data_IF_658867720807
#
_entry.id   IF_658867720807
#
_cell.length_a   1.000
_cell.length_b   1.000
_cell.length_c   1.000
_cell.angle_alpha   90.00
_cell.angle_beta   90.00
_cell.angle_gamma   90.00
#
_symmetry.space_group_name_H-M   'P 1'
#
loop_
_entity.id
_entity.type
_entity.pdbx_description
1 polymer ?
#
# COMPACT_ATOMS: atom_id res chain seq x y z
N UNK A 1 -49.18 -11.33 -44.45
CA UNK A 1 -48.15 -10.33 -43.58
C UNK A 1 -46.91 -10.04 -44.44
N UNK A 2 -46.65 -9.05 -44.07
CA UNK A 2 -45.30 -8.84 -45.31
C UNK A 2 -43.90 -8.84 -44.99
N UNK A 3 -43.15 -9.34 -45.70
CA UNK A 3 -41.82 -9.55 -46.20
C UNK A 3 -41.21 -8.23 -45.60
N UNK A 4 -39.93 -8.30 -44.71
CA UNK A 4 -38.94 -7.11 -44.17
C UNK A 4 -37.74 -8.26 -43.77
N UNK A 5 -36.91 -7.65 -44.95
CA UNK A 5 -35.33 -8.40 -45.07
C UNK A 5 -34.27 -7.35 -44.24
N UNK A 6 -33.33 -7.40 -43.85
CA UNK A 6 -31.66 -7.33 -43.75
C UNK A 6 -31.35 -7.35 -42.12
N UNK A 7 -29.81 -7.62 -41.54
CA UNK A 7 -28.99 -7.74 -42.75
C UNK A 7 -27.67 -8.81 -42.05
N UNK A 8 -27.16 -9.56 -42.69
CA UNK A 8 -26.23 -10.18 -41.87
C UNK A 8 -24.80 -9.22 -41.92
N UNK A 9 -23.78 -9.03 -40.64
CA UNK A 9 -22.82 -8.33 -40.40
C UNK A 9 -22.13 -9.14 -39.22
N UNK A 10 -20.92 -10.03 -40.61
CA UNK A 10 -20.00 -10.72 -39.71
C UNK A 10 -19.27 -9.77 -38.74
N UNK A 11 -18.56 -9.93 -37.83
CA UNK A 11 -17.55 -9.27 -36.68
C UNK A 11 -16.84 -10.35 -36.27
N UNK A 12 -15.92 -10.30 -37.08
CA UNK A 12 -14.38 -10.95 -36.98
C UNK A 12 -13.85 -10.13 -35.42
N UNK A 13 -13.95 -10.90 -34.64
CA UNK A 13 -13.05 -10.27 -33.07
C UNK A 13 -11.60 -11.22 -32.37
N UNK A 14 -10.51 -11.19 -33.44
CA UNK A 14 -10.00 -12.18 -32.64
C UNK A 14 -9.17 -11.38 -31.08
N UNK A 15 -9.71 -12.27 -30.06
CA UNK A 15 -8.66 -11.79 -28.69
C UNK A 15 -8.32 -12.88 -28.42
N UNK A 16 -6.78 -12.99 -29.02
CA UNK A 16 -5.52 -13.36 -28.42
C UNK A 16 -5.14 -12.44 -27.39
N UNK A 17 -5.67 -13.16 -26.07
CA UNK A 17 -4.68 -12.49 -25.10
C UNK A 17 -4.21 -13.40 -24.25
N UNK A 18 -2.53 -14.46 -24.46
CA UNK A 18 -2.31 -15.05 -24.02
C UNK A 18 -2.13 -14.74 -22.47
N UNK A 19 -2.21 -16.41 -21.78
CA UNK A 19 -1.72 -16.13 -20.16
C UNK A 19 -0.63 -15.21 -19.90
N UNK A 20 -0.66 -13.74 -19.38
CA UNK A 20 0.60 -13.17 -18.62
C UNK A 20 0.10 -14.03 -17.94
N UNK A 21 1.18 -14.14 -16.42
CA UNK A 21 1.62 -14.58 -15.39
C UNK A 21 1.96 -12.81 -14.72
N UNK A 22 1.20 -12.28 -14.21
CA UNK A 22 0.95 -11.34 -14.06
C UNK A 22 1.87 -10.51 -13.24
N UNK A 23 2.98 -9.69 -13.69
CA UNK A 23 3.49 -9.15 -13.40
C UNK A 23 3.01 -7.65 -12.61
N UNK A 24 3.03 -7.95 -11.18
CA UNK A 24 2.68 -7.02 -10.28
C UNK A 24 3.73 -5.89 -10.05
N UNK A 25 3.08 -4.64 -10.58
CA UNK A 25 3.45 -3.23 -10.52
C UNK A 25 3.67 -3.33 -9.11
N UNK A 26 5.38 -2.62 -8.48
CA UNK A 26 5.42 -2.24 -7.46
C UNK A 26 6.31 -0.80 -7.17
N UNK A 27 5.99 -0.01 -6.45
CA UNK A 27 7.24 0.99 -5.52
C UNK A 27 7.52 0.17 -4.52
N UNK A 28 9.17 0.72 -5.00
CA UNK A 28 10.14 0.86 -3.94
C UNK A 28 10.40 2.40 -3.18
N UNK A 29 10.00 2.14 -2.35
CA UNK A 29 10.02 3.86 -1.22
C UNK A 29 11.30 3.28 -0.66
N UNK A 30 11.98 4.17 -0.73
CA UNK A 30 13.27 4.07 0.56
C UNK A 30 13.38 5.64 1.05
N UNK A 31 13.53 5.92 2.19
CA UNK A 31 13.57 7.26 3.23
C UNK A 31 14.63 7.16 3.88
N UNK A 32 14.72 8.64 4.47
CA UNK A 32 16.13 8.92 5.91
C UNK A 32 15.33 9.45 6.81
N UNK A 33 15.93 8.98 7.89
CA UNK A 33 14.85 9.86 8.79
C UNK A 33 16.39 10.73 9.85
N UNK A 34 17.44 10.46 8.94
CA UNK A 34 18.36 11.08 9.60
C UNK A 34 18.20 12.70 9.58
N UNK A 35 18.77 13.58 10.74
CA UNK A 35 18.88 14.60 11.34
C UNK A 35 17.06 15.21 11.64
N UNK A 36 16.27 14.31 11.68
CA UNK A 36 14.74 14.64 12.32
C UNK A 36 14.35 15.05 13.36
N UNK A 37 13.40 15.01 13.90
CA UNK A 37 12.97 15.13 15.12
C UNK A 37 12.87 13.82 15.81
N UNK A 38 12.70 13.46 17.11
CA UNK A 38 12.23 12.06 17.24
C UNK A 38 10.67 12.20 17.53
N UNK A 39 10.29 13.39 17.24
CA UNK A 39 8.77 12.52 17.01
C UNK A 39 8.14 12.64 15.71
N UNK A 40 8.90 13.06 14.67
CA UNK A 40 8.66 12.50 13.76
C UNK A 40 9.29 11.03 13.07
N UNK A 41 10.57 10.87 13.76
CA UNK A 41 11.06 9.61 13.58
C UNK A 41 9.56 8.07 13.96
N UNK A 42 8.97 8.89 15.52
CA UNK A 42 8.29 7.82 16.00
C UNK A 42 6.97 7.91 15.40
N UNK A 43 6.49 9.02 14.30
CA UNK A 43 5.32 8.87 13.68
C UNK A 43 5.55 8.10 12.50
N UNK A 44 7.20 8.46 11.71
CA UNK A 44 7.00 6.89 10.09
C UNK A 44 6.64 5.87 11.71
N UNK A 45 7.73 5.60 12.27
CA UNK A 45 8.25 4.92 12.65
C UNK A 45 6.81 3.60 12.92
N UNK A 46 5.59 4.21 13.87
CA UNK A 46 4.25 3.58 13.76
C UNK A 46 3.13 3.87 12.78
N UNK A 47 3.49 4.83 11.27
CA UNK A 47 3.34 4.45 10.61
C UNK A 47 3.24 2.53 9.78
N UNK A 48 4.94 2.68 10.09
CA UNK A 48 5.39 1.93 8.92
C UNK A 48 5.46 0.31 9.92
N UNK A 49 5.35 0.34 11.18
CA UNK A 49 5.58 -0.82 12.05
C UNK A 49 4.30 -0.83 12.63
N UNK A 50 3.25 -0.40 12.65
CA UNK A 50 2.26 -0.19 13.99
C UNK A 50 2.90 0.01 15.28
N UNK A 51 1.90 -0.21 15.90
CA UNK A 51 2.04 -0.08 17.50
C UNK A 51 0.64 -0.19 18.25
N UNK A 52 1.86 -0.35 19.60
CA UNK A 52 0.12 -1.12 21.13
C UNK A 52 0.25 0.05 21.34
N UNK A 53 -0.95 0.24 22.20
CA UNK A 53 -0.93 1.40 23.17
C UNK A 53 -2.18 0.72 24.43
N UNK A 54 -1.50 0.89 25.59
CA UNK A 54 -2.01 0.34 27.04
C UNK A 54 -3.22 1.25 27.38
N UNK A 55 -4.35 1.14 28.12
CA UNK A 55 -5.33 2.35 28.26
C UNK A 55 -6.07 1.44 29.90
N UNK A 56 -5.78 2.04 30.94
CA UNK A 56 -6.41 1.48 32.13
C UNK A 56 -7.50 2.09 31.96
N UNK A 57 -8.73 0.97 32.29
CA UNK A 57 -10.54 0.90 31.95
C UNK A 57 -10.74 0.75 33.46
N UNK A 58 -11.43 2.16 33.82
CA UNK A 58 -11.96 1.85 35.24
C UNK A 58 -13.57 1.10 35.36
N UNK A 59 -13.38 -0.09 35.92
CA UNK A 59 -14.54 -1.16 36.34
C UNK A 59 -14.09 -2.16 35.42
N UNK A 60 -13.40 -2.42 34.91
CA UNK A 60 -13.18 -3.35 33.88
C UNK A 60 -11.93 -4.74 35.27
N UNK A 61 -12.74 -6.00 35.29
CA UNK A 61 -11.29 -6.58 36.14
C UNK A 61 -10.05 -6.89 35.37
N UNK A 62 -9.08 -6.22 36.62
CA UNK A 62 -7.69 -6.19 35.84
C UNK A 62 -7.40 -5.17 35.02
N UNK A 63 -8.35 -4.17 34.85
CA UNK A 63 -8.19 -3.14 34.47
C UNK A 63 -7.33 -2.10 33.48
N UNK A 64 -6.85 -3.20 32.32
CA UNK A 64 -5.86 -2.81 31.35
C UNK A 64 -6.46 -2.96 29.89
N UNK A 65 -6.67 -2.34 29.43
CA UNK A 65 -6.97 -2.97 27.90
C UNK A 65 -6.10 -2.19 26.92
N UNK A 66 -5.52 -3.48 25.98
CA UNK A 66 -4.53 -3.02 25.11
C UNK A 66 -5.17 -3.10 23.46
N UNK A 67 -4.79 -1.82 23.00
CA UNK A 67 -4.67 -2.01 21.51
C UNK A 67 -4.07 -1.36 20.62
N UNK A 68 -4.03 -2.25 19.42
CA UNK A 68 -3.28 -2.54 18.39
C UNK A 68 -3.49 -1.69 17.00
N UNK A 69 -2.44 -0.93 16.57
CA UNK A 69 -2.88 -0.34 15.54
C UNK A 69 -1.64 -1.04 14.64
N UNK A 70 -2.15 -1.60 13.20
CA UNK A 70 -1.34 -2.21 12.36
C UNK A 70 -0.40 -1.07 11.20
N UNK A 71 0.53 -1.34 11.11
CA UNK A 71 1.14 -0.78 10.39
C UNK A 71 1.41 -1.09 9.06
N UNK A 72 1.91 -0.46 7.76
CA UNK A 72 1.79 -0.84 6.49
C UNK A 72 2.50 -1.98 6.34
N UNK A 73 3.27 -2.30 7.14
CA UNK A 73 4.33 -4.08 7.28
C UNK A 73 3.08 -4.65 7.26
N UNK A 74 2.22 -4.45 7.90
CA UNK A 74 0.93 -5.61 8.08
C UNK A 74 -0.33 -5.34 7.27
N UNK A 75 -0.10 -4.66 5.89
CA UNK A 75 -0.84 -4.76 5.15
C UNK A 75 -0.57 -5.71 3.91
N UNK A 76 -1.43 -6.08 3.14
CA UNK A 76 -1.63 -7.61 2.23
C UNK A 76 -0.59 -6.16 0.56
N UNK A 77 0.33 -7.54 0.81
CA UNK A 77 1.20 -6.89 -0.79
C UNK A 77 2.12 -5.83 -0.33
N UNK A 78 2.46 -5.88 0.82
CA UNK A 78 3.38 -5.05 1.24
C UNK A 78 4.57 -5.58 1.49
N UNK A 79 6.09 -5.55 1.29
CA UNK A 79 6.84 -6.10 1.75
C UNK A 79 7.81 -5.30 2.13
N UNK A 80 8.07 -5.38 3.65
CA UNK A 80 9.37 -4.84 4.51
C UNK A 80 10.89 -5.11 3.69
N UNK A 81 11.58 -4.23 2.96
CA UNK A 81 12.90 -5.10 2.73
C UNK A 81 14.23 -4.25 3.44
N UNK A 82 13.87 -3.54 3.58
CA UNK A 82 14.74 -2.91 4.93
C UNK A 82 14.17 -1.34 5.68
N UNK A 83 15.03 -1.45 7.08
CA UNK A 83 14.37 -0.51 8.21
C UNK A 83 13.76 0.63 7.90
N UNK A 84 14.56 1.15 6.51
CA UNK A 84 14.18 2.15 6.04
C UNK A 84 13.70 1.76 4.56
N UNK A 85 13.12 1.43 4.22
CA UNK A 85 12.53 0.74 2.80
C UNK A 85 11.40 -0.01 2.53
N UNK A 86 10.68 -0.03 1.91
CA UNK A 86 9.22 -0.88 1.72
C UNK A 86 8.78 -0.93 0.14
N UNK A 87 8.80 -2.09 -0.26
CA UNK A 87 8.15 -1.95 -1.46
C UNK A 87 6.71 -2.21 -1.30
N UNK A 88 5.94 -1.20 -1.99
CA UNK A 88 4.42 -0.71 -1.56
C UNK A 88 3.93 -1.67 -2.74
N UNK A 89 2.50 -1.81 -3.34
CA UNK A 89 1.85 -2.03 -4.43
C UNK A 89 1.42 -0.74 -4.91
N UNK A 90 1.54 -0.74 -6.26
CA UNK A 90 1.44 0.17 -7.10
C UNK A 90 0.17 0.70 -7.25
N UNK A 91 -0.35 1.50 -6.32
CA UNK A 91 -1.98 2.01 -6.03
C UNK A 91 -2.09 3.05 -4.43
N UNK A 92 -3.08 3.28 -4.17
CA UNK A 92 -3.22 4.48 -3.49
C UNK A 92 -2.53 4.22 -1.96
N UNK A 93 -2.18 3.08 -1.28
CA UNK A 93 -0.96 2.99 -0.39
C UNK A 93 0.25 3.39 -0.66
N UNK A 94 0.60 3.08 -1.55
CA UNK A 94 2.17 3.81 -1.82
C UNK A 94 2.07 5.56 -2.10
N UNK A 95 1.10 5.77 -2.73
CA UNK A 95 0.83 7.15 -2.33
C UNK A 95 0.70 8.17 -1.26
N UNK A 96 -0.58 7.54 -1.01
CA UNK A 96 -0.46 7.86 1.13
C UNK A 96 0.52 7.85 1.87
N UNK A 97 1.26 6.97 1.52
CA UNK A 97 2.71 6.63 1.62
C UNK A 97 3.41 7.89 1.78
N UNK A 98 4.03 8.13 0.74
CA UNK A 98 4.81 9.08 -0.45
C UNK A 98 4.21 10.54 0.03
N UNK A 99 3.10 11.03 0.15
CA UNK A 99 2.39 11.89 1.16
C UNK A 99 2.81 12.23 1.83
N UNK A 100 2.47 11.42 2.80
CA UNK A 100 2.70 10.91 4.77
C UNK A 100 4.10 11.79 4.57
N UNK A 101 5.15 10.99 3.55
CA UNK A 101 6.40 11.64 4.03
C UNK A 101 7.01 13.07 3.40
N UNK A 102 5.85 13.37 2.59
CA UNK A 102 6.67 14.91 2.25
C UNK A 102 5.58 15.34 3.02
N UNK A 103 4.75 15.89 3.97
CA UNK A 103 4.05 16.11 4.90
C UNK A 103 4.56 16.47 5.84
N UNK A 104 5.57 15.14 6.28
CA UNK A 104 6.27 15.17 7.50
C UNK A 104 8.32 15.53 7.17
N UNK A 105 7.92 15.98 5.81
CA UNK A 105 9.55 16.40 5.83
C UNK A 105 10.91 15.43 5.91
N UNK A 106 10.80 14.44 5.29
CA UNK A 106 10.97 13.10 5.28
C UNK A 106 11.28 12.87 3.95
N UNK A 107 12.96 12.98 3.86
CA UNK A 107 13.42 12.70 2.25
C UNK A 107 13.35 11.49 1.96
N UNK A 108 12.40 11.54 0.73
CA UNK A 108 12.48 9.55 0.19
C UNK A 108 12.40 9.71 -1.35
N UNK A 109 13.53 8.57 -1.99
CA UNK A 109 13.31 8.21 -3.61
C UNK A 109 12.31 6.97 -3.57
N UNK A 110 11.77 7.20 -4.58
CA UNK A 110 11.07 6.54 -5.24
C UNK A 110 10.91 5.83 -6.89
N UNK A 111 11.34 3.99 -6.80
CA UNK A 111 11.36 3.33 -7.94
C UNK A 111 10.31 2.48 -8.23
N UNK A 112 9.51 2.49 -9.71
CA UNK A 112 9.00 1.46 -9.89
C UNK A 112 9.76 0.26 -9.94
N UNK A 113 9.27 -1.01 -9.70
CA UNK A 113 9.51 -2.31 -9.81
C UNK A 113 8.60 -3.34 -9.93
N UNK A 114 9.22 -4.20 -10.83
CA UNK A 114 8.23 -5.34 -11.35
C UNK A 114 8.29 -6.43 -10.56
N UNK A 115 7.59 -7.52 -9.68
CA UNK A 115 8.05 -8.88 -9.51
C UNK A 115 7.44 -9.83 -10.17
N UNK A 116 8.53 -10.90 -10.82
CA UNK A 116 8.38 -11.34 -11.38
C UNK A 116 8.11 -13.29 -10.69
#
# INVERSE_FOLDING_TARGET
MSDSSEPSTTARGNASTSAAAGRRAYVLVSYSLSGLPNLTKIQVSRRVNGYRSKKYVKGLVGGVREYTYPGLKDEPDVIHVAESALLLPKNDLATGFMEFLRRKLVTYTSREVWLQ
#
